data_IF_172360605438
#
_entry.id   IF_172360605438
#
_cell.length_a   1.000
_cell.length_b   1.000
_cell.length_c   1.000
_cell.angle_alpha   90.00
_cell.angle_beta   90.00
_cell.angle_gamma   90.00
#
_symmetry.space_group_name_H-M   'P 1'
#
loop_
_entity.id
_entity.type
_entity.pdbx_description
1 polymer ?
#
# COMPACT_ATOMS: atom_id res chain seq x y z
N UNK A 1 -4.09 9.60 16.95
CA UNK A 1 -5.36 8.72 16.69
C UNK A 1 -6.05 9.00 15.02
N UNK A 2 -5.78 8.22 14.04
CA UNK A 2 -6.62 8.72 13.07
C UNK A 2 -8.00 8.97 12.80
N UNK A 3 -8.51 9.76 12.39
CA UNK A 3 -10.00 9.78 12.17
C UNK A 3 -10.32 9.43 11.03
N UNK A 4 -12.01 8.86 10.65
CA UNK A 4 -12.19 8.42 9.45
C UNK A 4 -12.84 9.48 8.69
N UNK A 5 -12.50 10.65 9.03
CA UNK A 5 -12.77 12.07 7.99
C UNK A 5 -11.89 11.94 6.32
N UNK A 6 -11.57 11.67 6.29
CA UNK A 6 -10.61 11.33 5.05
C UNK A 6 -11.37 10.15 4.09
N UNK A 7 -10.59 9.43 3.38
CA UNK A 7 -10.91 8.23 2.39
C UNK A 7 -10.96 7.04 3.14
N UNK A 8 -10.16 6.29 2.77
CA UNK A 8 -10.43 4.94 2.91
C UNK A 8 -8.88 4.44 4.22
N UNK A 9 -9.49 4.21 5.53
CA UNK A 9 -9.17 3.67 6.68
C UNK A 9 -9.42 2.29 7.27
N UNK A 10 -8.39 1.74 7.15
CA UNK A 10 -8.08 0.37 7.79
C UNK A 10 -7.40 -0.19 8.42
N UNK A 11 -7.65 -0.88 9.80
CA UNK A 11 -6.59 -1.23 10.73
C UNK A 11 -6.50 -3.37 10.33
N UNK A 12 -5.55 -3.62 10.77
CA UNK A 12 -5.73 -5.26 10.46
C UNK A 12 -4.37 -5.25 11.63
N UNK A 13 -4.73 -7.09 12.04
CA UNK A 13 -3.51 -7.47 12.98
C UNK A 13 -2.81 -8.50 12.68
N UNK A 14 -1.75 -9.38 12.78
CA UNK A 14 -1.46 -10.80 12.41
C UNK A 14 -1.90 -11.65 13.59
N UNK A 15 -2.57 -12.72 12.91
CA UNK A 15 -3.15 -13.37 14.02
C UNK A 15 -3.14 -14.85 13.91
N UNK A 16 -2.13 -15.71 14.22
CA UNK A 16 -2.44 -17.43 13.85
C UNK A 16 -1.81 -17.47 12.37
N UNK A 17 -0.85 -16.69 11.63
CA UNK A 17 0.02 -16.60 10.51
C UNK A 17 -1.13 -16.39 9.30
N UNK A 18 -2.36 -15.66 9.89
CA UNK A 18 -2.82 -14.69 9.15
C UNK A 18 -3.26 -13.28 9.59
N UNK A 19 -3.76 -12.64 8.80
CA UNK A 19 -4.40 -11.02 8.91
C UNK A 19 -5.80 -11.82 9.60
N UNK A 20 -5.96 -10.69 10.42
CA UNK A 20 -7.73 -10.24 10.52
C UNK A 20 -7.86 -8.83 10.97
N UNK A 21 -9.38 -8.39 11.03
CA UNK A 21 -9.38 -7.00 10.96
C UNK A 21 -9.23 -6.41 12.60
N UNK A 22 -8.39 -5.52 13.14
CA UNK A 22 -8.43 -5.13 13.98
C UNK A 22 -9.80 -4.21 15.04
N UNK A 23 -10.11 -4.18 15.54
CA UNK A 23 -11.25 -3.58 16.39
C UNK A 23 -10.81 -1.62 16.08
N UNK A 24 -9.83 -1.41 16.17
CA UNK A 24 -8.96 -0.06 16.72
C UNK A 24 -7.50 0.23 15.90
N UNK A 25 -7.04 1.18 15.72
CA UNK A 25 -5.76 1.56 16.05
C UNK A 25 -4.68 0.93 17.38
N UNK A 26 -4.76 0.69 17.84
CA UNK A 26 -4.30 0.78 19.04
C UNK A 26 -3.82 -1.28 19.27
N UNK A 27 -5.13 -1.86 18.45
CA UNK A 27 -4.87 -3.62 18.14
C UNK A 27 -4.43 -3.57 17.01
N UNK A 28 -4.08 -2.16 15.99
CA UNK A 28 -3.30 -3.04 15.16
C UNK A 28 -2.27 -2.97 14.79
N UNK A 29 -1.70 -3.84 13.91
CA UNK A 29 -0.26 -4.47 13.70
C UNK A 29 0.24 -3.17 12.05
N UNK A 30 -1.15 -3.35 11.42
CA UNK A 30 -1.06 -2.79 9.81
C UNK A 30 -2.16 -1.63 9.80
N UNK A 31 -2.14 -0.40 9.46
CA UNK A 31 -3.33 0.07 8.98
C UNK A 31 -2.76 0.77 7.68
N UNK A 32 -3.72 0.94 7.08
CA UNK A 32 -3.32 1.35 5.27
C UNK A 32 -4.71 2.59 5.54
N UNK A 33 -4.44 3.47 4.63
CA UNK A 33 -4.98 4.62 4.51
C UNK A 33 -4.85 5.33 3.00
N UNK A 34 -6.05 5.71 2.75
CA UNK A 34 -5.49 6.48 1.23
C UNK A 34 -6.80 7.83 1.09
N UNK A 35 -6.86 8.51 0.42
CA UNK A 35 -7.33 10.04 -0.07
C UNK A 35 -7.38 10.68 2.06
N UNK A 36 -6.09 10.74 2.01
CA UNK A 36 -5.89 11.71 4.05
C UNK A 36 -6.53 12.94 3.99
N UNK A 37 -7.55 13.22 4.77
CA UNK A 37 -7.71 14.28 5.28
C UNK A 37 -6.63 15.18 5.78
N UNK A 38 -6.55 17.07 5.36
CA UNK A 38 -5.81 17.51 6.13
C UNK A 38 -5.14 17.42 7.59
N UNK A 39 -6.07 16.64 8.47
CA UNK A 39 -5.72 16.25 9.96
C UNK A 39 -4.82 15.40 10.32
N UNK A 40 -5.29 14.09 9.18
CA UNK A 40 -4.73 12.87 9.06
C UNK A 40 -3.11 12.97 8.25
N UNK A 41 -2.94 13.90 7.52
CA UNK A 41 -1.58 14.53 7.28
C UNK A 41 -0.60 15.00 8.49
N UNK A 42 -1.55 16.33 9.16
CA UNK A 42 -1.05 16.70 9.95
C UNK A 42 -0.29 15.69 11.32
N UNK A 43 -1.18 14.56 11.76
CA UNK A 43 -1.21 13.70 12.57
C UNK A 43 0.25 12.94 11.88
N UNK A 44 0.54 12.10 10.96
CA UNK A 44 1.68 11.67 10.14
C UNK A 44 2.82 12.50 10.52
N UNK A 45 2.96 13.91 9.85
CA UNK A 45 4.08 14.79 10.26
C UNK A 45 4.38 15.04 11.62
N UNK A 46 3.20 15.38 12.03
CA UNK A 46 3.67 15.36 14.03
C UNK A 46 4.23 14.83 14.58
N UNK A 47 3.50 13.94 14.53
CA UNK A 47 3.63 12.49 15.50
C UNK A 47 4.34 11.39 15.08
N UNK A 48 4.75 10.77 13.54
CA UNK A 48 5.53 10.15 13.37
C UNK A 48 6.38 10.44 12.62
N UNK A 49 6.69 11.90 12.40
CA UNK A 49 7.51 12.48 11.78
C UNK A 49 8.08 12.36 10.20
N UNK A 50 6.91 11.53 9.58
CA UNK A 50 6.83 11.35 8.32
C UNK A 50 6.89 13.02 7.25
N UNK A 51 7.61 13.27 6.76
CA UNK A 51 8.15 14.76 5.92
C UNK A 51 6.42 14.52 4.31
N UNK A 52 5.60 16.13 4.59
CA UNK A 52 4.85 16.05 3.57
C UNK A 52 5.25 15.65 2.09
N UNK A 53 6.80 15.61 1.73
CA UNK A 53 7.01 15.19 0.25
C UNK A 53 7.31 13.86 0.38
N UNK A 54 7.53 12.88 1.44
CA UNK A 54 7.41 11.65 1.73
C UNK A 54 6.09 10.93 1.19
N UNK A 55 5.11 11.99 2.41
CA UNK A 55 3.56 11.49 1.88
C UNK A 55 3.15 11.37 0.57
N UNK A 56 3.12 12.60 0.11
CA UNK A 56 3.40 13.25 -1.31
C UNK A 56 3.77 12.19 -2.26
N UNK A 57 5.15 11.72 -2.08
CA UNK A 57 5.37 10.23 -2.46
C UNK A 57 4.85 9.50 -3.06
N UNK A 58 3.91 8.73 -1.80
CA UNK A 58 3.27 7.89 -1.85
C UNK A 58 2.22 7.59 -2.87
N UNK A 59 1.42 8.90 -3.30
CA UNK A 59 0.47 8.93 -3.79
C UNK A 59 1.00 9.44 -5.24
N UNK A 60 2.00 10.08 -5.81
CA UNK A 60 2.33 10.47 -6.83
C UNK A 60 3.06 9.46 -7.97
N UNK A 61 2.89 9.12 -8.99
CA UNK A 61 2.62 8.03 -10.11
C UNK A 61 4.12 8.46 -10.82
N UNK A 62 4.32 9.60 -10.96
CA UNK A 62 5.60 10.21 -11.17
C UNK A 62 6.91 9.62 -10.64
N UNK A 63 6.79 9.76 -8.87
CA UNK A 63 7.87 9.77 -8.43
C UNK A 63 8.33 8.12 -8.87
N UNK A 64 9.63 8.26 -8.00
CA UNK A 64 10.31 6.88 -8.46
C UNK A 64 10.21 6.29 -6.98
N UNK A 65 10.29 4.72 -7.84
CA UNK A 65 10.46 3.50 -6.62
C UNK A 65 11.98 3.55 -5.83
N UNK A 66 11.47 3.42 -4.54
CA UNK A 66 13.04 3.51 -3.88
C UNK A 66 12.76 3.01 -2.11
N UNK A 67 13.43 3.10 -1.62
CA UNK A 67 13.43 2.55 -0.24
C UNK A 67 14.35 3.60 0.59
N UNK A 68 14.03 4.08 1.44
CA UNK A 68 14.78 5.32 2.45
C UNK A 68 14.83 4.85 3.88
N UNK A 69 16.20 5.04 4.82
CA UNK A 69 16.08 4.45 6.05
C UNK A 69 15.88 6.12 6.99
N UNK A 70 15.28 5.82 7.60
CA UNK A 70 15.44 7.16 8.56
C UNK A 70 15.89 6.06 10.24
N UNK A 71 16.39 7.12 11.17
CA UNK A 71 15.95 6.50 12.54
C UNK A 71 14.75 5.56 12.93
N UNK A 72 13.27 6.46 12.93
CA UNK A 72 12.70 5.48 13.64
C UNK A 72 12.03 4.59 12.51
N UNK A 73 11.73 4.76 11.05
CA UNK A 73 11.33 3.72 10.56
C UNK A 73 11.77 3.56 8.96
N UNK A 74 11.59 2.71 7.83
CA UNK A 74 11.77 2.46 7.13
C UNK A 74 10.64 3.22 6.23
N UNK A 75 10.91 3.72 4.81
CA UNK A 75 9.99 4.20 3.75
C UNK A 75 10.17 3.16 2.75
N UNK A 76 9.46 2.43 1.92
CA UNK A 76 9.15 2.19 0.59
C UNK A 76 8.22 2.79 -0.25
N UNK A 77 8.63 3.48 -1.26
CA UNK A 77 7.58 3.86 -2.42
C UNK A 77 7.97 2.83 -3.28
N UNK A 78 6.53 2.44 -3.96
CA UNK A 78 6.69 1.41 -5.05
C UNK A 78 5.62 1.84 -5.71
N UNK A 79 5.28 0.93 -6.96
CA UNK A 79 4.80 1.20 -7.86
C UNK A 79 3.51 -0.46 -7.96
N UNK A 80 2.09 -0.04 -8.51
CA UNK A 80 1.25 -1.04 -8.87
C UNK A 80 0.35 -0.41 -9.70
N UNK A 81 0.32 -1.78 -10.66
CA UNK A 81 -0.77 -1.27 -12.03
C UNK A 81 -1.90 -0.96 -11.51
N UNK A 82 -2.79 0.41 -12.18
CA UNK A 82 -3.75 -0.09 -11.47
C UNK A 82 -5.33 -0.43 -12.55
N UNK A 83 -6.18 -1.19 -11.67
CA UNK A 83 -6.89 -1.98 -12.24
C UNK A 83 -7.98 -1.20 -13.42
N UNK A 84 -7.57 -1.53 -15.01
CA UNK A 84 -8.15 -1.05 -16.34
C UNK A 84 -9.43 -1.43 -16.41
N UNK A 85 -10.27 -1.01 -17.43
CA UNK A 85 -11.64 -1.05 -17.43
C UNK A 85 -11.65 -0.81 -19.55
N UNK A 86 -12.95 -1.48 -19.86
CA UNK A 86 -13.28 -1.27 -21.03
C UNK A 86 -14.03 0.41 -21.32
N UNK A 87 -14.21 1.33 -19.79
CA UNK A 87 -14.58 2.47 -19.91
C UNK A 87 -13.01 3.42 -20.22
N UNK A 88 -11.95 2.84 -19.52
CA UNK A 88 -10.63 3.67 -19.66
C UNK A 88 -9.97 3.39 -21.28
N UNK A 89 -10.53 2.55 -21.71
CA UNK A 89 -10.06 2.32 -22.80
C UNK A 89 -8.76 1.46 -22.96
N UNK A 90 -8.92 0.31 -21.88
CA UNK A 90 -8.03 -0.45 -22.14
C UNK A 90 -6.53 0.12 -21.17
N UNK A 91 -6.29 1.41 -20.86
CA UNK A 91 -4.73 2.32 -20.78
C UNK A 91 -4.18 1.69 -19.72
N UNK A 92 -3.17 1.04 -19.83
CA UNK A 92 -2.07 0.33 -18.59
C UNK A 92 -2.04 1.75 -17.72
N UNK A 93 -1.82 1.72 -16.77
CA UNK A 93 -1.71 3.22 -15.63
C UNK A 93 -1.59 2.02 -14.55
N UNK A 94 -0.61 3.13 -13.80
CA UNK A 94 0.29 2.95 -12.33
C UNK A 94 0.03 3.68 -11.92
N UNK A 95 -0.15 3.52 -9.90
CA UNK A 95 -0.08 3.94 -8.89
C UNK A 95 1.07 3.83 -8.03
N UNK A 96 1.64 4.91 -7.69
CA UNK A 96 2.06 4.66 -6.23
C UNK A 96 1.60 4.33 -5.14
N UNK A 97 2.14 3.33 -4.18
CA UNK A 97 2.14 3.11 -2.83
C UNK A 97 3.08 3.50 -1.95
N UNK A 98 3.56 3.66 -0.73
CA UNK A 98 4.00 4.04 0.49
C UNK A 98 4.22 2.83 1.47
N UNK A 99 5.23 1.89 1.52
CA UNK A 99 4.88 1.71 2.88
C UNK A 99 5.55 2.08 3.87
N UNK A 100 5.90 2.16 4.93
CA UNK A 100 6.30 2.84 5.98
C UNK A 100 6.35 1.81 7.51
N UNK A 101 7.82 1.42 7.51
CA UNK A 101 7.93 0.24 8.31
C UNK A 101 8.25 0.55 9.72
N UNK A 102 7.77 1.00 11.18
CA UNK A 102 7.88 0.62 12.34
C UNK A 102 8.41 -0.06 12.58
N UNK A 103 8.83 0.09 14.17
CA UNK A 103 9.26 -1.25 14.78
C UNK A 103 7.90 -2.22 15.31
N UNK A 104 7.18 -1.77 15.41
CA UNK A 104 5.70 -2.71 15.82
C UNK A 104 5.08 -2.38 15.23
N UNK A 105 4.57 -1.79 14.08
CA UNK A 105 3.66 -1.65 12.99
C UNK A 105 4.18 -1.47 11.28
N UNK A 106 3.36 -1.71 10.83
CA UNK A 106 3.44 -1.09 9.46
C UNK A 106 2.04 0.17 9.14
N UNK A 107 2.65 1.29 8.30
CA UNK A 107 1.38 2.21 8.23
C UNK A 107 1.50 2.22 6.40
N UNK A 108 0.84 1.78 5.51
CA UNK A 108 0.43 1.55 4.51
C UNK A 108 -0.30 2.75 3.28
N UNK A 109 0.03 3.96 2.80
CA UNK A 109 -0.36 4.76 2.17
C UNK A 109 -0.92 3.99 0.47
N UNK A 110 -2.49 4.25 0.37
CA UNK A 110 -2.44 3.68 -0.89
C UNK A 110 -3.32 4.21 -1.32
N UNK A 111 -3.79 5.00 -2.68
CA UNK A 111 -5.10 5.81 -3.40
C UNK A 111 -6.15 4.38 -3.50
N UNK A 112 -5.60 3.50 -4.00
CA UNK A 112 -6.60 2.16 -4.15
C UNK A 112 -6.40 1.05 -3.58
N UNK A 113 -7.16 0.37 -2.63
CA UNK A 113 -7.31 -0.89 -1.94
C UNK A 113 -6.46 -1.72 -2.65
N UNK A 114 -5.48 -2.89 -1.47
CA UNK A 114 -5.07 -3.80 -2.06
C UNK A 114 -6.10 -5.07 -1.27
N UNK A 115 -5.98 -5.95 -1.51
CA UNK A 115 -7.07 -6.86 -0.82
C UNK A 115 -6.16 -7.55 0.00
N UNK A 116 -5.79 -6.81 1.47
CA UNK A 116 -5.02 -8.12 2.03
C UNK A 116 -5.48 -9.25 2.81
N UNK A 117 -7.05 -9.42 2.43
CA UNK A 117 -7.68 -10.36 3.20
C UNK A 117 -8.01 -11.45 2.57
N UNK A 118 -7.29 -11.49 1.12
CA UNK A 118 -7.45 -12.26 -0.10
C UNK A 118 -6.29 -13.00 0.73
N UNK A 119 -6.53 -14.82 1.14
CA UNK A 119 -5.96 -15.57 1.47
C UNK A 119 -5.01 -15.94 0.77
N UNK A 120 -5.49 -16.17 -0.65
CA UNK A 120 -4.68 -16.38 -2.12
C UNK A 120 -3.61 -16.00 -2.71
N UNK A 121 -3.84 -14.84 -2.15
CA UNK A 121 -2.34 -13.43 -2.18
C UNK A 121 -1.51 -13.19 -1.44
N UNK A 122 -2.51 -13.01 -0.05
CA UNK A 122 -1.47 -12.79 1.22
C UNK A 122 -1.89 -14.16 2.51
N UNK A 123 -1.38 -15.30 2.22
CA UNK A 123 -1.20 -16.27 2.47
C UNK A 123 -0.31 -16.25 3.89
N UNK A 124 0.15 -17.41 5.08
CA UNK A 124 1.60 -17.14 5.66
C UNK A 124 2.09 -16.00 6.00
N UNK A 125 1.46 -15.09 6.61
CA UNK A 125 1.99 -13.72 7.18
C UNK A 125 1.90 -13.75 9.10
N UNK A 126 3.35 -13.92 9.55
CA UNK A 126 3.67 -14.39 10.71
C UNK A 126 4.66 -13.14 11.35
N UNK A 127 4.89 -12.15 10.40
CA UNK A 127 4.94 -11.03 10.86
C UNK A 127 5.28 -9.91 10.02
N UNK A 128 5.54 -8.75 10.58
CA UNK A 128 5.76 -7.62 9.67
C UNK A 128 6.09 -7.64 8.49
N UNK A 129 7.34 -7.95 8.72
CA UNK A 129 8.73 -8.81 7.43
C UNK A 129 7.59 -9.32 6.30
N UNK A 130 7.08 -10.62 6.55
CA UNK A 130 6.59 -11.27 5.64
C UNK A 130 5.22 -10.22 5.13
N UNK A 131 4.94 -9.56 5.90
CA UNK A 131 3.74 -8.97 5.16
C UNK A 131 3.95 -7.96 4.03
N UNK A 132 5.26 -7.50 4.40
CA UNK A 132 5.57 -6.03 3.47
C UNK A 132 5.58 -6.86 2.15
N UNK A 133 6.63 -8.63 2.22
CA UNK A 133 7.16 -9.10 0.96
C UNK A 133 5.96 -9.54 0.23
N UNK A 134 4.36 -9.70 0.94
CA UNK A 134 3.50 -10.23 0.33
C UNK A 134 2.90 -8.92 -0.73
N UNK A 135 2.75 -7.74 -0.05
CA UNK A 135 2.32 -6.52 -0.42
C UNK A 135 3.30 -6.18 -2.21
N UNK A 136 4.52 -6.54 -1.68
CA UNK A 136 5.38 -6.24 -2.82
C UNK A 136 5.31 -7.29 -3.91
N UNK A 137 5.33 -8.35 -3.00
CA UNK A 137 4.97 -9.55 -4.62
C UNK A 137 3.66 -9.33 -5.14
N UNK A 138 2.84 -9.28 -4.31
CA UNK A 138 1.33 -8.65 -4.68
C UNK A 138 1.63 -7.94 -6.18
N UNK A 139 2.21 -6.48 -5.51
CA UNK A 139 2.25 -5.30 -7.11
C UNK A 139 2.50 -5.85 -8.10
N UNK A 140 4.11 -6.92 -7.69
CA UNK A 140 5.04 -7.48 -8.91
C UNK A 140 4.32 -8.42 -9.64
N UNK A 141 3.47 -9.32 -9.00
CA UNK A 141 2.10 -10.05 -10.03
C UNK A 141 1.47 -9.53 -10.66
N UNK A 142 0.41 -8.15 -10.21
CA UNK A 142 -0.17 -7.92 -11.08
C UNK A 142 0.58 -7.14 -11.80
N UNK A 143 1.73 -6.45 -12.07
CA UNK A 143 2.47 -5.95 -13.23
C UNK A 143 2.97 -7.08 -14.70
N UNK A 144 2.92 -8.13 -13.84
CA UNK A 144 2.88 -9.75 -14.48
C UNK A 144 2.06 -9.53 -15.27
N UNK A 145 0.81 -10.04 -14.73
CA UNK A 145 -0.46 -10.11 -15.12
C UNK A 145 -1.10 -9.39 -16.28
N UNK A 146 -0.62 -7.92 -16.59
CA UNK A 146 -0.60 -6.78 -17.35
C UNK A 146 -0.04 -7.06 -18.49
N UNK A 147 1.49 -7.24 -18.00
CA UNK A 147 2.58 -7.44 -19.40
C UNK A 147 1.93 -8.93 -20.34
N UNK A 148 1.51 -9.89 -19.82
CA UNK A 148 0.92 -10.95 -20.90
C UNK A 148 -0.33 -10.57 -21.64
N UNK A 149 -0.95 -9.88 -20.91
CA UNK A 149 -2.35 -9.18 -21.62
C UNK A 149 -1.95 -8.31 -22.73
N UNK A 150 -0.77 -7.00 -22.34
CA UNK A 150 -0.22 -6.21 -23.14
C UNK A 150 0.46 -7.73 -24.69
N UNK A 151 1.17 -8.36 -24.17
CA UNK A 151 1.91 -9.17 -24.85
C UNK A 151 0.84 -9.82 -25.86
N UNK A 152 -0.53 -10.39 -25.21
CA UNK A 152 -1.35 -10.99 -25.99
C UNK A 152 -2.06 -10.01 -27.54
N UNK A 153 -2.76 -8.69 -27.04
CA UNK A 153 -2.95 -7.68 -27.93
C UNK A 153 -1.93 -7.31 -29.05
N UNK A 154 -0.80 -7.60 -28.90
CA UNK A 154 0.28 -7.61 -29.33
C UNK A 154 0.48 -8.12 -30.76
N UNK A 155 0.34 -10.13 -30.20
CA UNK A 155 0.42 -10.93 -30.87
C UNK A 155 -0.93 -11.30 -31.78
N UNK A 156 -2.14 -10.70 -31.43
CA UNK A 156 -3.04 -10.37 -32.41
C UNK A 156 -3.15 -9.18 -33.40
N UNK A 157 -2.45 -8.19 -33.30
CA UNK A 157 -1.85 -7.50 -34.32
C UNK A 157 -0.86 -7.61 -35.45
#
# INVERSE_FOLDING_TARGET
MFDKGGGMLKYYKIESGRLSVAPNEEAADIVMMGSLSQEQRSILVKEYEITEHTIASAFDSDELSRIEYDDDFTTIVFKKPKNYSAEDNFQFRVESFGIFIFKDWVLLLTDSDIPVMDERKFSKIDSLNTFVLRVLSFAIAHFNEHLKIINRINDDL
#
